data_IF_922537897773
#
_entry.id   IF_922537897773
#
_cell.length_a   1.000
_cell.length_b   1.000
_cell.length_c   1.000
_cell.angle_alpha   90.00
_cell.angle_beta   90.00
_cell.angle_gamma   90.00
#
_symmetry.space_group_name_H-M   'P 1'
#
loop_
_entity.id
_entity.type
_entity.pdbx_description
1 polymer ?
#
# COMPACT_ATOMS: atom_id res chain seq x y z
N UNK A 1 42.37 21.92 15.32
CA UNK A 1 42.44 20.75 14.33
C UNK A 1 41.80 19.85 14.42
N UNK A 2 42.73 19.12 15.25
CA UNK A 2 41.65 17.58 15.36
C UNK A 2 40.13 17.18 15.30
N UNK A 3 39.49 17.89 16.07
CA UNK A 3 37.80 18.06 15.85
C UNK A 3 37.34 18.33 14.32
N UNK A 4 37.93 19.27 13.55
CA UNK A 4 37.33 19.35 12.63
C UNK A 4 37.66 18.01 11.08
N UNK A 5 39.16 17.67 11.81
CA UNK A 5 39.14 16.06 11.30
C UNK A 5 38.54 15.19 11.02
N UNK A 6 38.08 15.32 12.47
CA UNK A 6 37.25 14.36 13.01
C UNK A 6 35.67 14.60 12.16
N UNK A 7 35.26 15.98 11.88
CA UNK A 7 34.19 15.93 11.48
C UNK A 7 34.01 15.77 10.15
N UNK A 8 35.15 15.87 9.28
CA UNK A 8 35.26 15.30 7.98
C UNK A 8 35.28 14.22 7.43
N UNK A 9 36.30 13.43 8.23
CA UNK A 9 35.98 12.00 7.92
C UNK A 9 34.74 11.37 8.18
N UNK A 10 33.76 11.95 9.12
CA UNK A 10 32.04 11.59 9.63
C UNK A 10 31.44 12.01 8.19
N UNK A 11 31.74 13.02 7.71
CA UNK A 11 30.91 13.32 7.08
C UNK A 11 31.13 12.87 5.50
N UNK A 12 32.32 11.83 5.46
CA UNK A 12 32.88 11.35 4.39
C UNK A 12 32.47 9.83 4.27
N UNK A 13 32.58 8.93 5.80
CA UNK A 13 31.76 7.83 5.88
C UNK A 13 30.22 8.05 5.92
N UNK A 14 29.60 8.83 6.31
CA UNK A 14 28.48 9.10 5.98
C UNK A 14 27.91 9.44 4.63
N UNK A 15 28.32 9.80 3.65
CA UNK A 15 28.43 9.67 2.28
C UNK A 15 28.30 8.64 1.55
N UNK A 16 29.55 8.10 2.00
CA UNK A 16 29.94 6.50 1.28
C UNK A 16 28.58 5.75 1.57
N UNK A 17 28.23 5.79 3.03
CA UNK A 17 27.55 5.09 3.39
C UNK A 17 25.92 5.08 2.91
N UNK A 18 25.58 6.37 2.98
CA UNK A 18 23.93 7.05 2.21
C UNK A 18 24.52 6.36 0.81
N UNK A 19 25.47 6.67 -0.16
CA UNK A 19 25.80 6.94 -1.47
C UNK A 19 25.70 4.81 -1.52
N UNK A 20 25.86 4.07 -1.02
CA UNK A 20 25.98 2.45 -1.16
C UNK A 20 24.57 1.94 -0.82
N UNK A 21 23.71 2.80 0.36
CA UNK A 21 22.46 2.30 0.93
C UNK A 21 21.37 2.50 -0.40
N UNK A 22 21.28 4.01 -1.04
CA UNK A 22 20.42 4.36 -1.71
C UNK A 22 20.69 4.15 -3.18
N UNK A 23 22.10 4.01 -4.23
CA UNK A 23 21.99 4.24 -5.23
C UNK A 23 22.97 3.06 -5.47
N UNK A 24 23.76 1.52 -4.89
CA UNK A 24 24.29 1.48 -5.32
C UNK A 24 23.53 -0.43 -4.97
N UNK A 25 22.60 -0.36 -4.03
CA UNK A 25 21.85 -1.68 -3.60
C UNK A 25 20.15 -1.72 -4.14
N UNK A 26 20.47 -1.22 -5.68
CA UNK A 26 19.22 -0.94 -6.03
C UNK A 26 19.06 -1.89 -7.28
N UNK A 27 18.37 -2.85 -7.51
CA UNK A 27 18.10 -3.74 -8.58
C UNK A 27 17.95 -2.63 -9.70
N UNK A 28 18.34 -2.92 -11.19
CA UNK A 28 18.29 -2.26 -12.62
C UNK A 28 16.83 -3.58 -13.20
N UNK A 29 16.68 -4.77 -12.88
CA UNK A 29 16.04 -5.42 -12.99
C UNK A 29 14.49 -5.18 -13.16
N UNK A 30 13.75 -5.35 -14.53
CA UNK A 30 12.32 -4.74 -14.91
C UNK A 30 11.32 -5.77 -14.37
N UNK A 31 11.82 -7.11 -14.38
CA UNK A 31 11.25 -8.22 -13.83
C UNK A 31 10.46 -8.29 -12.48
N UNK A 32 9.06 -9.23 -12.16
CA UNK A 32 8.86 -8.81 -11.42
C UNK A 32 9.17 -10.17 -10.16
N UNK A 33 9.69 -10.04 -9.17
CA UNK A 33 10.25 -11.19 -8.44
C UNK A 33 8.93 -12.17 -7.50
N UNK A 34 9.14 -12.99 -7.84
CA UNK A 34 7.83 -14.46 -7.13
C UNK A 34 9.11 -14.95 -6.65
N UNK A 35 8.24 -14.82 -4.98
CA UNK A 35 8.67 -15.33 -3.80
C UNK A 35 7.47 -16.13 -3.08
N UNK A 36 8.08 -17.43 -2.58
CA UNK A 36 6.92 -17.90 -1.47
C UNK A 36 7.97 -18.13 -0.03
N UNK A 37 6.47 -18.49 0.69
CA UNK A 37 6.69 -18.43 2.37
C UNK A 37 8.52 -17.75 2.87
N UNK A 38 9.02 -16.56 2.45
CA UNK A 38 10.08 -16.09 3.08
C UNK A 38 9.83 -15.77 4.68
N UNK A 39 11.30 -15.96 5.35
CA UNK A 39 11.09 -15.32 6.86
C UNK A 39 11.16 -13.21 6.38
N UNK A 40 10.61 -12.97 7.56
CA UNK A 40 10.96 -11.00 7.42
C UNK A 40 12.33 -10.63 7.05
N UNK A 41 13.59 -11.60 7.83
CA UNK A 41 14.64 -10.87 7.44
C UNK A 41 15.35 -10.89 5.84
N UNK A 42 14.42 -12.43 5.08
CA UNK A 42 14.55 -12.47 3.85
C UNK A 42 13.83 -11.03 3.21
N UNK A 43 12.34 -11.20 3.34
CA UNK A 43 11.55 -10.17 2.99
C UNK A 43 12.17 -8.81 2.68
N UNK A 44 12.61 -8.31 3.61
CA UNK A 44 13.86 -6.94 4.39
C UNK A 44 14.79 -7.14 3.14
N UNK A 45 15.55 -8.21 3.09
CA UNK A 45 16.76 -8.17 2.42
C UNK A 45 15.95 -7.90 0.58
N UNK A 46 15.00 -8.74 0.14
CA UNK A 46 14.77 -8.36 -1.24
C UNK A 46 14.37 -6.54 -1.42
N UNK A 47 13.22 -6.64 -0.32
CA UNK A 47 12.40 -5.14 -0.76
C UNK A 47 13.59 -3.94 -0.74
N UNK A 48 14.59 -4.40 -0.38
CA UNK A 48 15.95 -3.35 -0.18
C UNK A 48 16.43 -2.88 -1.31
N UNK A 49 16.47 -4.25 -2.17
CA UNK A 49 16.38 -3.74 -3.62
C UNK A 49 15.58 -3.09 -4.46
N UNK A 50 14.83 -2.85 -3.99
CA UNK A 50 13.82 -1.74 -4.45
C UNK A 50 12.96 -2.68 -5.81
N UNK A 51 13.35 -3.57 -6.18
CA UNK A 51 12.15 -4.43 -6.88
C UNK A 51 10.68 -4.56 -6.97
N UNK A 52 9.94 -4.67 -7.96
CA UNK A 52 8.36 -4.70 -7.58
C UNK A 52 8.26 -6.77 -6.75
N UNK A 53 7.85 -7.15 -6.03
CA UNK A 53 8.00 -8.25 -5.01
C UNK A 53 6.44 -9.11 -5.43
N UNK A 54 6.23 -9.75 -5.92
CA UNK A 54 4.54 -11.13 -5.92
C UNK A 54 4.64 -11.93 -5.04
N UNK A 55 4.12 -11.80 -3.82
CA UNK A 55 3.79 -13.20 -2.63
C UNK A 55 2.56 -13.80 -2.42
N UNK A 56 2.67 -14.85 -2.36
CA UNK A 56 1.41 -15.45 -1.53
C UNK A 56 1.59 -15.23 -0.03
N UNK A 57 0.39 -14.61 0.31
CA UNK A 57 0.06 -14.48 1.91
C UNK A 57 -0.99 -15.50 2.04
N UNK A 58 -0.80 -16.52 3.02
CA UNK A 58 -1.31 -17.29 3.76
C UNK A 58 -1.65 -16.79 4.88
N UNK A 59 -2.85 -16.00 4.88
CA UNK A 59 -3.53 -15.71 6.11
C UNK A 59 -5.42 -15.74 6.03
N UNK A 60 -5.42 -16.98 6.03
CA UNK A 60 -6.93 -16.91 5.91
C UNK A 60 -7.66 -15.94 6.71
N UNK A 61 -7.82 -15.88 7.82
CA UNK A 61 -8.69 -14.75 9.26
C UNK A 61 -8.19 -13.59 8.28
N UNK A 62 -7.59 -12.68 7.36
CA UNK A 62 -7.29 -11.43 6.74
C UNK A 62 -8.26 -11.86 5.57
N UNK A 63 -8.16 -12.40 4.73
CA UNK A 63 -8.94 -12.64 3.79
C UNK A 63 -10.38 -13.17 4.15
N UNK A 64 -10.62 -13.91 4.85
CA UNK A 64 -12.04 -13.85 5.26
C UNK A 64 -12.93 -12.97 5.78
N UNK A 65 -12.30 -11.85 6.58
CA UNK A 65 -12.63 -10.55 7.17
C UNK A 65 -12.83 -9.30 6.38
N UNK A 66 -12.09 -9.95 5.13
CA UNK A 66 -11.84 -8.69 4.15
C UNK A 66 -12.17 -9.09 2.59
N UNK A 67 -12.89 -9.95 2.99
CA UNK A 67 -13.85 -10.28 1.06
C UNK A 67 -14.99 -9.63 1.75
N UNK A 68 -14.95 -9.22 0.14
CA UNK A 68 -16.46 -8.17 -0.16
C UNK A 68 -17.88 -8.16 0.72
N UNK A 69 -18.13 -9.43 0.60
CA UNK A 69 -19.15 -10.14 1.11
C UNK A 69 -19.55 -9.56 2.85
N UNK A 70 -18.24 -10.18 2.93
CA UNK A 70 -18.23 -10.27 4.87
C UNK A 70 -18.32 -8.30 5.14
N UNK A 71 -17.56 -7.38 4.27
CA UNK A 71 -17.09 -6.15 4.56
C UNK A 71 -19.25 -5.18 4.25
N UNK A 72 -19.62 -5.80 3.18
CA UNK A 72 -20.91 -5.73 2.69
C UNK A 72 -21.72 -5.96 3.81
N UNK A 73 -22.39 -7.23 4.66
CA UNK A 73 -22.79 -7.76 5.51
C UNK A 73 -22.81 -6.84 6.62
N UNK A 74 -20.97 -7.20 7.06
CA UNK A 74 -20.93 -5.91 8.68
C UNK A 74 -21.05 -4.36 8.50
N UNK A 75 -21.18 -3.70 7.64
CA UNK A 75 -20.44 -2.37 7.45
C UNK A 75 -21.25 -1.60 6.17
N UNK A 76 -22.71 -2.13 5.45
CA UNK A 76 -23.03 -1.61 4.58
C UNK A 76 -23.65 0.03 4.54
N UNK A 77 -23.79 0.61 5.93
CA UNK A 77 -24.05 1.98 6.12
C UNK A 77 -22.46 2.74 6.07
N UNK A 78 -21.19 2.28 6.34
CA UNK A 78 -20.59 3.25 6.87
C UNK A 78 -20.03 3.97 5.00
N UNK A 79 -19.90 5.30 4.84
CA UNK A 79 -19.13 5.64 3.70
C UNK A 79 -18.09 5.58 3.52
N UNK A 80 -17.73 5.42 2.06
CA UNK A 80 -15.71 5.46 1.16
C UNK A 80 -16.20 6.14 -0.15
N UNK A 81 -14.81 6.13 -0.21
CA UNK A 81 -14.70 7.83 -0.91
C UNK A 81 -14.51 7.28 -2.48
N UNK A 82 -15.30 7.47 -3.54
CA UNK A 82 -15.54 7.50 -4.66
C UNK A 82 -14.98 8.59 -5.89
N UNK A 83 -14.40 7.50 -6.65
CA UNK A 83 -14.00 8.86 -7.42
C UNK A 83 -14.19 8.16 -9.40
N UNK A 84 -14.17 8.87 -10.02
CA UNK A 84 -14.27 8.73 -11.60
C UNK A 84 -13.04 8.97 -12.16
N UNK A 85 -11.89 7.56 -12.85
CA UNK A 85 -11.12 7.98 -13.75
C UNK A 85 -11.18 8.94 -14.38
N UNK A 86 -12.58 8.84 -15.22
CA UNK A 86 -12.46 10.23 -16.47
C UNK A 86 -12.72 11.62 -15.73
N UNK A 87 -12.50 12.13 -14.79
CA UNK A 87 -12.67 13.41 -14.42
C UNK A 87 -11.04 13.95 -14.02
N UNK A 88 -10.28 14.00 -15.50
CA UNK A 88 -9.00 14.48 -15.68
C UNK A 88 -8.85 15.66 -14.74
N UNK A 89 -9.34 16.57 -13.58
CA UNK A 89 -8.88 17.81 -13.48
C UNK A 89 -7.11 17.19 -12.65
N UNK A 90 -6.11 17.52 -13.07
CA UNK A 90 -4.91 17.24 -12.40
C UNK A 90 -4.56 17.67 -11.34
N UNK A 91 -5.52 19.15 -10.62
CA UNK A 91 -5.53 19.24 -9.44
C UNK A 91 -6.44 19.50 -8.65
N UNK A 92 -7.65 18.86 -8.95
CA UNK A 92 -8.61 18.28 -7.82
C UNK A 92 -9.04 17.17 -7.68
N UNK A 93 -8.60 16.18 -6.66
CA UNK A 93 -9.05 14.82 -6.23
C UNK A 93 -10.37 14.78 -6.13
N UNK A 94 -11.72 14.91 -6.42
CA UNK A 94 -12.79 14.80 -6.46
C UNK A 94 -13.58 13.60 -5.66
N UNK A 95 -13.62 13.58 -4.51
CA UNK A 95 -14.05 12.39 -4.45
C UNK A 95 -15.75 12.73 -3.94
N UNK A 96 -16.75 11.56 -4.07
CA UNK A 96 -17.50 11.49 -3.15
C UNK A 96 -17.64 10.71 -2.50
N UNK A 97 -18.39 10.86 -1.17
CA UNK A 97 -18.71 9.85 -0.16
C UNK A 97 -20.01 9.34 -0.68
N UNK A 98 -20.25 8.08 -0.06
CA UNK A 98 -21.25 7.26 -1.10
C UNK A 98 -21.31 6.37 0.48
N UNK A 99 -22.19 5.59 0.91
CA UNK A 99 -22.47 4.28 1.76
C UNK A 99 -22.32 3.04 0.38
N UNK A 100 -21.33 2.25 1.38
CA UNK A 100 -20.18 0.63 1.11
C UNK A 100 -21.84 0.87 0.19
N UNK A 101 -23.16 -0.09 0.57
CA UNK A 101 -24.12 -0.94 0.02
C UNK A 101 -24.17 0.41 -1.71
N UNK A 102 -24.33 1.27 -1.05
CA UNK A 102 -24.95 1.99 -2.58
C UNK A 102 -23.36 1.89 -3.23
N UNK A 103 -22.40 2.24 -2.82
CA UNK A 103 -20.60 1.90 -3.59
C UNK A 103 -20.60 0.65 -4.77
N UNK A 104 -21.11 -0.10 -4.10
CA UNK A 104 -21.44 -1.98 -4.59
C UNK A 104 -22.16 -1.94 -5.80
N UNK A 105 -23.26 -1.18 -5.13
CA UNK A 105 -24.05 -1.29 -6.68
C UNK A 105 -24.19 -0.65 -7.61
N UNK A 106 -23.39 0.45 -7.17
CA UNK A 106 -22.51 1.59 -8.52
C UNK A 106 -21.40 0.74 -9.12
N UNK A 107 -20.47 0.08 -8.31
CA UNK A 107 -19.26 -0.72 -8.70
C UNK A 107 -20.37 -1.40 -9.74
N UNK A 108 -20.88 -2.88 -9.60
CA UNK A 108 -21.65 -3.48 -10.09
C UNK A 108 -22.65 -3.20 -11.77
N UNK A 109 -22.78 -2.42 -11.83
CA UNK A 109 -24.32 -1.47 -13.00
C UNK A 109 -23.02 -0.45 -13.65
N UNK A 110 -21.52 -0.12 -13.43
CA UNK A 110 -20.40 0.45 -14.02
C UNK A 110 -19.98 -0.63 -15.20
N UNK A 111 -20.42 -0.39 -16.50
CA UNK A 111 -19.65 -1.04 -17.93
C UNK A 111 -18.87 -0.70 -18.32
N UNK A 112 -18.31 0.27 -17.67
CA UNK A 112 -17.28 1.35 -18.35
C UNK A 112 -16.01 1.03 -17.48
N UNK A 113 -16.38 0.60 -16.23
CA UNK A 113 -15.17 0.70 -15.57
C UNK A 113 -14.13 1.92 -15.26
N UNK A 114 -14.94 2.96 -14.75
CA UNK A 114 -14.76 4.58 -14.45
C UNK A 114 -14.97 4.35 -12.88
N UNK A 115 -15.20 3.41 -12.35
CA UNK A 115 -15.38 4.26 -10.88
C UNK A 115 -14.45 3.35 -10.12
N UNK A 116 -13.56 4.15 -9.23
CA UNK A 116 -13.13 3.02 -7.96
C UNK A 116 -13.30 4.15 -6.94
N UNK A 117 -12.44 3.35 -5.82
CA UNK A 117 -12.74 4.15 -4.34
C UNK A 117 -11.01 3.81 -3.28
N UNK A 118 -10.62 5.02 -2.96
CA UNK A 118 -9.21 4.80 -2.59
C UNK A 118 -9.39 5.52 -1.58
N UNK A 119 -8.40 6.18 -0.47
CA UNK A 119 -8.11 7.23 0.80
C UNK A 119 -9.28 6.77 1.85
N UNK A 120 -9.41 5.41 2.25
CA UNK A 120 -10.88 5.20 2.66
C UNK A 120 -10.38 4.94 4.11
N UNK A 121 -9.02 5.60 4.39
CA UNK A 121 -8.49 5.39 6.00
C UNK A 121 -9.81 5.44 7.43
N UNK A 122 -10.34 6.15 6.74
CA UNK A 122 -11.46 6.59 7.38
C UNK A 122 -12.34 5.69 7.89
N UNK A 123 -12.61 4.84 6.83
CA UNK A 123 -13.92 3.50 6.77
C UNK A 123 -13.00 2.22 7.53
N UNK A 124 -11.75 2.42 7.18
CA UNK A 124 -10.97 1.11 8.31
C UNK A 124 -11.17 1.31 10.33
N UNK A 125 -10.74 3.11 10.20
CA UNK A 125 -10.29 2.94 11.78
C UNK A 125 -12.20 3.32 12.01
N UNK A 126 -13.16 3.61 11.46
CA UNK A 126 -14.51 3.61 12.17
C UNK A 126 -14.90 2.47 12.45
N UNK A 127 -14.73 1.57 11.45
CA UNK A 127 -15.50 -0.06 11.33
C UNK A 127 -14.51 -0.65 12.34
N UNK A 128 -13.38 -0.15 12.96
CA UNK A 128 -12.41 -1.32 13.68
C UNK A 128 -11.86 -2.57 12.70
N UNK A 129 -11.69 -2.63 11.39
CA UNK A 129 -11.37 -3.83 10.27
C UNK A 129 -9.60 -3.43 10.27
N UNK A 130 -9.27 -1.91 10.68
CA UNK A 130 -7.98 -1.80 10.87
C UNK A 130 -6.92 -2.85 12.07
N UNK A 131 -7.50 -3.26 13.09
CA UNK A 131 -7.25 -4.17 14.01
C UNK A 131 -6.89 -5.70 13.14
N UNK A 132 -7.21 -5.95 11.94
CA UNK A 132 -7.19 -7.05 11.71
C UNK A 132 -5.68 -6.99 10.76
N UNK A 133 -5.06 -5.98 9.96
CA UNK A 133 -4.05 -5.77 9.68
C UNK A 133 -3.08 -5.30 10.87
N UNK A 134 -3.23 -5.26 11.74
CA UNK A 134 -1.94 -4.97 13.00
C UNK A 134 -1.66 -5.86 13.82
N UNK A 135 -2.39 -7.18 13.10
CA UNK A 135 -1.40 -8.25 14.10
C UNK A 135 0.11 -8.75 12.89
N UNK A 136 -0.29 -8.11 11.48
CA UNK A 136 1.20 -8.57 10.57
C UNK A 136 1.98 -7.65 10.41
N UNK A 137 2.19 -6.43 11.01
CA UNK A 137 2.58 -5.29 11.37
C UNK A 137 4.06 -5.82 11.69
N UNK A 138 4.26 -6.54 12.63
CA UNK A 138 5.55 -7.04 12.85
C UNK A 138 6.36 -7.54 11.68
N UNK A 139 5.32 -8.42 10.89
CA UNK A 139 5.99 -9.17 9.56
C UNK A 139 6.89 -8.45 8.33
N UNK A 140 5.64 -7.45 8.27
CA UNK A 140 5.73 -6.46 6.92
C UNK A 140 6.62 -4.77 7.22
N UNK A 141 6.33 -4.63 8.60
CA UNK A 141 6.81 -3.19 9.12
C UNK A 141 8.63 -3.43 8.70
N UNK A 142 9.21 -2.82 8.26
CA UNK A 142 10.84 -2.22 8.09
C UNK A 142 11.12 -1.74 9.27
N UNK A 143 12.44 -2.23 9.69
CA UNK A 143 13.54 -1.47 11.14
C UNK A 143 13.57 0.05 11.22
N UNK A 144 13.30 -0.05 12.28
CA UNK A 144 13.10 1.63 12.35
C UNK A 144 11.75 2.65 11.52
N UNK A 145 11.11 1.84 10.90
CA UNK A 145 9.50 2.49 10.42
C UNK A 145 9.02 2.99 11.34
N UNK A 146 7.99 3.79 12.25
CA UNK A 146 7.78 4.47 12.94
C UNK A 146 6.03 4.33 12.26
N UNK A 147 5.99 5.33 10.90
CA UNK A 147 4.71 5.51 10.62
C UNK A 147 4.03 4.19 9.58
N UNK A 148 3.22 4.16 9.82
CA UNK A 148 2.10 3.00 9.52
C UNK A 148 0.59 3.57 8.90
N UNK A 149 0.22 3.91 7.13
CA UNK A 149 -1.02 3.69 6.69
C UNK A 149 -1.72 2.58 6.26
N UNK A 150 -2.55 2.58 6.59
CA UNK A 150 -3.70 1.31 5.81
C UNK A 150 -4.63 2.51 4.90
N UNK A 151 -4.89 1.42 3.63
CA UNK A 151 -6.19 1.88 3.34
C UNK A 151 -6.87 0.30 2.80
N UNK A 152 -8.00 0.94 2.09
CA UNK A 152 -8.76 -0.15 1.96
C UNK A 152 -9.24 0.21 0.04
N UNK A 153 -9.14 -0.40 -0.98
CA UNK A 153 -9.88 0.37 -2.33
C UNK A 153 -11.12 -0.77 -2.68
N UNK A 154 -11.90 -0.25 -3.35
CA UNK A 154 -12.85 -0.76 -3.88
C UNK A 154 -12.85 -0.87 -5.37
N UNK A 155 -13.54 -0.97 -6.19
CA UNK A 155 -13.61 -0.68 -7.82
C UNK A 155 -14.13 -1.54 -8.47
N UNK A 156 -14.66 -0.96 -10.03
CA UNK A 156 -15.68 -1.26 -10.79
C UNK A 156 -14.66 -3.17 -11.55
N UNK A 157 -15.56 -3.46 -12.05
CA UNK A 157 -14.83 -4.62 -12.76
C UNK A 157 -13.70 -4.33 -14.28
N UNK A 158 -12.65 -4.60 -13.97
CA UNK A 158 -11.50 -3.93 -15.12
C UNK A 158 -11.08 -2.63 -14.70
N UNK A 159 -11.50 -1.55 -13.38
CA UNK A 159 -10.82 -0.53 -13.09
C UNK A 159 -9.50 -0.53 -13.16
N UNK A 160 -8.82 0.67 -13.46
CA UNK A 160 -7.13 0.64 -12.85
C UNK A 160 -7.32 2.08 -12.49
N UNK A 161 -6.25 2.19 -11.76
CA UNK A 161 -5.86 3.43 -11.00
C UNK A 161 -4.54 4.07 -11.92
N UNK A 162 -5.06 5.20 -12.38
CA UNK A 162 -3.48 5.80 -13.21
C UNK A 162 -2.15 5.95 -12.78
N UNK A 163 -1.21 5.62 -13.28
CA UNK A 163 0.00 5.61 -12.88
C UNK A 163 0.04 6.55 -11.78
N UNK A 164 0.83 5.92 -10.69
CA UNK A 164 1.76 7.40 -9.96
C UNK A 164 2.72 6.98 -8.91
N UNK A 165 3.91 8.03 -8.64
CA UNK A 165 4.76 7.51 -7.92
C UNK A 165 4.23 7.74 -6.29
N UNK A 166 4.32 6.61 -5.70
CA UNK A 166 4.38 6.52 -3.94
C UNK A 166 5.61 6.97 -3.43
N UNK A 167 5.75 7.88 -2.19
CA UNK A 167 6.56 8.69 -1.68
C UNK A 167 6.65 7.45 -0.69
N UNK A 168 5.96 7.10 -0.58
CA UNK A 168 6.48 5.65 0.76
C UNK A 168 7.49 5.08 0.59
N UNK A 169 7.61 4.40 2.49
CA UNK A 169 9.27 3.41 1.93
C UNK A 169 9.00 2.28 1.18
N UNK A 170 8.17 1.75 1.43
CA UNK A 170 7.17 0.01 1.34
C UNK A 170 5.90 0.67 0.95
N UNK A 171 5.43 -0.09 0.04
CA UNK A 171 3.90 -0.38 -0.16
C UNK A 171 3.70 -1.60 -0.46
N UNK A 172 2.84 -2.10 0.17
CA UNK A 172 1.96 -3.41 -0.18
C UNK A 172 1.07 -3.47 -0.66
N UNK A 173 0.57 -4.20 -1.59
CA UNK A 173 -0.93 -4.45 -1.97
C UNK A 173 -1.43 -5.58 -1.72
N UNK A 174 -2.42 -6.17 -1.17
CA UNK A 174 -3.21 -7.38 -0.56
C UNK A 174 -4.41 -7.12 -1.49
N UNK A 175 -4.17 -8.82 -2.55
CA UNK A 175 -5.55 -8.81 -3.56
C UNK A 175 -6.69 -9.77 -2.68
N UNK A 176 -7.74 -9.66 -2.25
CA UNK A 176 -8.34 -10.59 -1.26
C UNK A 176 -9.64 -10.80 -2.78
N UNK A 177 -10.06 -10.89 -3.65
CA UNK A 177 -10.77 -11.14 -4.42
C UNK A 177 -10.47 -10.68 -5.90
#
# INVERSE_FOLDING_TARGET
>A
MKIIISFFIFCIVLFVYLHIQFHLKKSNDLEIYEIDDVSKDKLEEICDLRQPILMNYNNEKIIETLNSRFILENYPAFEIKIRNINENDANSELYVNLPLHASIKLFKEDKNSNYFSENNSDFLNETGVVKHFKYNDQYFRPFMVSNLNYDIMFGSNDTYTPFRYEINYRNYFLCTE
#
